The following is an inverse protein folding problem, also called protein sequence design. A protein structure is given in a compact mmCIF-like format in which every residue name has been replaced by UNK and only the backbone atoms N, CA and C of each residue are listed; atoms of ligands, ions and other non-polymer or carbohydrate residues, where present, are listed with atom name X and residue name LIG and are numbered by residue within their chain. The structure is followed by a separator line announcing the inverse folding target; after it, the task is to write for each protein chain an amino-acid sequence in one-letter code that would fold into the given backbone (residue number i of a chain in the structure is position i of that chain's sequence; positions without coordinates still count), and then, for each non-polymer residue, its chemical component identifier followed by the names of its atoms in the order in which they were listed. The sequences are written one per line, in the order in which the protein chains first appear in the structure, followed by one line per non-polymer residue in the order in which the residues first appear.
data_IF_990023600563
#
_entry.id   IF_990023600563
#
_cell.length_a   1.000
_cell.length_b   1.000
_cell.length_c   1.000
_cell.angle_alpha   90.00
_cell.angle_beta   90.00
_cell.angle_gamma   90.00
#
_symmetry.space_group_name_H-M   'P 1'
#
loop_
_entity.id
_entity.type
_entity.pdbx_description
1 polymer ?
#
# COMPACT_ATOMS: atom_id res chain seq x y z
N UNK A 1 -22.93 19.22 3.69
CA UNK A 1 -23.67 19.79 3.08
C UNK A 1 -23.79 19.45 1.60
N UNK A 2 -24.39 19.07 0.62
CA UNK A 2 -24.07 18.99 -0.75
C UNK A 2 -24.16 20.34 -1.32
N UNK A 3 -23.18 20.25 -2.45
CA UNK A 3 -22.95 21.39 -3.01
C UNK A 3 -22.50 21.03 -4.92
N UNK A 4 -22.95 21.76 -5.67
CA UNK A 4 -22.93 21.87 -6.98
C UNK A 4 -21.58 22.23 -7.36
N UNK A 5 -20.32 21.59 -8.27
CA UNK A 5 -19.13 22.01 -8.78
C UNK A 5 -19.22 22.32 -10.19
N UNK A 6 -18.79 23.40 -10.72
CA UNK A 6 -19.02 23.94 -12.25
C UNK A 6 -18.02 22.99 -12.66
N UNK A 7 -17.36 22.91 -13.98
CA UNK A 7 -16.61 22.81 -15.08
C UNK A 7 -15.09 23.41 -14.46
N UNK A 8 -15.72 24.43 -14.46
CA UNK A 8 -14.56 25.88 -13.75
C UNK A 8 -13.80 25.20 -12.36
N UNK A 9 -14.62 24.96 -11.62
CA UNK A 9 -14.37 24.41 -10.10
C UNK A 9 -15.07 25.59 -9.25
N UNK A 10 -16.28 26.27 -9.70
CA UNK A 10 -16.76 27.06 -8.83
C UNK A 10 -17.50 26.42 -7.92
N UNK A 11 -17.94 26.72 -7.12
CA UNK A 11 -19.28 26.27 -5.93
C UNK A 11 -20.33 26.44 -5.90
N UNK A 12 -21.64 25.81 -6.25
CA UNK A 12 -23.16 26.38 -6.21
C UNK A 12 -23.82 25.51 -4.91
N UNK A 13 -25.19 26.37 -4.60
CA UNK A 13 -26.10 25.16 -3.95
C UNK A 13 -26.71 24.02 -4.69
N UNK A 14 -26.96 23.63 -4.43
CA UNK A 14 -27.70 23.03 -5.49
C UNK A 14 -29.20 23.49 -6.22
N UNK A 15 -29.21 22.86 -7.02
CA UNK A 15 -31.13 23.16 -8.06
C UNK A 15 -31.50 22.46 -7.22
N UNK A 16 -32.70 23.30 -7.60
CA UNK A 16 -34.20 22.81 -7.04
C UNK A 16 -34.61 21.59 -7.86
N UNK A 17 -34.33 21.01 -8.38
CA UNK A 17 -34.25 19.53 -8.93
C UNK A 17 -32.72 19.08 -9.59
N UNK A 18 -32.75 17.95 -9.73
CA UNK A 18 -31.49 16.70 -9.95
C UNK A 18 -31.81 17.24 -11.52
N UNK A 19 -30.97 17.54 -12.56
CA UNK A 19 -30.62 18.26 -14.02
C UNK A 19 -31.57 18.79 -14.39
N UNK A 20 -32.32 20.02 -13.33
CA UNK A 20 -32.89 20.89 -13.53
C UNK A 20 -32.06 22.13 -14.42
N UNK A 21 -32.67 22.86 -15.44
CA UNK A 21 -31.86 23.89 -15.98
C UNK A 21 -30.93 25.10 -15.61
N UNK A 22 -31.58 25.50 -14.34
CA UNK A 22 -31.71 26.68 -13.68
C UNK A 22 -30.48 26.40 -12.72
N UNK A 23 -29.33 26.95 -12.69
CA UNK A 23 -27.87 26.62 -11.90
C UNK A 23 -28.80 27.06 -10.52
N UNK A 24 -27.62 26.44 -9.33
CA UNK A 24 -28.28 27.11 -8.16
C UNK A 24 -26.97 28.57 -7.83
N UNK A 25 -27.73 28.87 -6.69
CA UNK A 25 -26.57 30.68 -6.50
C UNK A 25 -25.09 29.78 -6.23
N UNK A 26 -24.40 30.86 -6.19
CA UNK A 26 -22.66 30.85 -6.54
C UNK A 26 -22.68 31.29 -4.61
N UNK A 27 -21.94 30.10 -4.24
CA UNK A 27 -21.55 30.22 -3.04
C UNK A 27 -19.98 30.80 -2.60
N UNK A 28 -20.26 32.16 -2.91
CA UNK A 28 -18.83 32.70 -2.38
C UNK A 28 -18.27 32.43 -0.45
N UNK A 29 -17.36 32.15 -1.36
CA UNK A 29 -15.62 31.85 -0.35
C UNK A 29 -16.03 30.12 0.08
N UNK A 30 -16.83 29.43 -0.72
CA UNK A 30 -16.31 27.92 -0.46
C UNK A 30 -15.35 27.51 -1.60
N UNK A 31 -14.85 26.50 -1.37
CA UNK A 31 -13.93 26.01 -2.59
C UNK A 31 -14.10 25.09 -2.92
N UNK A 32 -13.78 24.12 -4.06
CA UNK A 32 -14.07 23.02 -4.70
C UNK A 32 -13.15 21.88 -4.21
N UNK A 33 -12.03 22.35 -3.82
CA UNK A 33 -10.71 21.40 -3.20
C UNK A 33 -11.27 20.75 -2.49
N UNK A 34 -11.19 19.02 -2.52
CA UNK A 34 -11.55 18.19 -1.61
C UNK A 34 -10.95 18.06 -0.75
N UNK A 35 -11.48 17.82 1.06
CA UNK A 35 -11.20 17.74 1.92
C UNK A 35 -11.17 15.72 2.29
N UNK A 36 -10.02 15.77 3.34
CA UNK A 36 -10.14 14.15 3.68
C UNK A 36 -11.92 14.14 4.08
N UNK A 37 -12.04 12.90 3.37
CA UNK A 37 -13.92 12.50 3.43
C UNK A 37 -15.15 12.67 2.95
N UNK A 38 -14.50 14.19 2.01
CA UNK A 38 -15.51 14.42 1.07
C UNK A 38 -15.83 13.51 0.06
N UNK A 39 -17.52 13.44 0.37
CA UNK A 39 -18.09 12.61 -0.93
C UNK A 39 -18.80 13.17 -2.35
N UNK A 40 -18.45 12.77 -3.29
CA UNK A 40 -18.57 12.62 -4.85
C UNK A 40 -19.94 12.03 -5.26
N UNK A 41 -20.98 12.87 -5.51
CA UNK A 41 -21.61 12.36 -6.21
C UNK A 41 -21.99 12.55 -7.80
N UNK A 42 -21.65 11.26 -8.86
CA UNK A 42 -21.50 11.66 -10.05
C UNK A 42 -22.77 10.88 -10.48
N UNK A 43 -23.75 10.94 -10.22
CA UNK A 43 -25.19 10.42 -10.23
C UNK A 43 -25.26 9.60 -11.23
N UNK A 44 -24.88 8.34 -9.96
CA UNK A 44 -25.23 7.11 -10.05
C UNK A 44 -24.24 6.19 -9.71
N UNK A 45 -22.87 6.97 -9.14
CA UNK A 45 -22.30 6.39 -8.35
C UNK A 45 -21.81 7.63 -7.01
N UNK A 46 -21.31 7.28 -6.24
CA UNK A 46 -20.59 8.11 -5.00
C UNK A 46 -19.17 7.86 -4.80
N UNK A 47 -18.32 8.62 -4.59
CA UNK A 47 -17.13 8.35 -4.45
C UNK A 47 -16.61 9.03 -3.46
N UNK A 48 -15.96 8.54 -2.33
CA UNK A 48 -15.46 9.17 -1.06
C UNK A 48 -13.82 9.51 -1.40
N UNK A 49 -14.02 11.08 -1.01
CA UNK A 49 -12.05 10.96 -1.24
C UNK A 49 -11.54 11.08 -0.07
N UNK A 50 -10.36 10.79 0.33
CA UNK A 50 -9.67 10.39 1.30
C UNK A 50 -8.22 10.94 0.59
N UNK A 51 -7.55 11.68 1.70
CA UNK A 51 -5.93 12.67 1.93
C UNK A 51 -5.17 11.09 2.16
N UNK A 52 -3.65 10.84 1.69
CA UNK A 52 -3.24 10.02 1.89
C UNK A 52 -2.65 9.98 2.87
N UNK A 53 -2.71 11.06 4.00
CA UNK A 53 -2.59 10.89 5.13
C UNK A 53 -3.50 10.16 5.75
N UNK A 54 -4.76 10.43 5.29
CA UNK A 54 -6.00 9.51 5.94
C UNK A 54 -5.88 8.32 5.66
N UNK A 55 -5.69 7.99 5.02
CA UNK A 55 -5.10 6.11 4.63
C UNK A 55 -4.23 5.55 5.21
N UNK A 56 -3.13 6.14 5.99
CA UNK A 56 -2.24 6.21 6.75
C UNK A 56 -2.57 6.96 8.49
N UNK A 57 -3.35 6.36 9.15
CA UNK A 57 -4.10 6.72 10.08
C UNK A 57 -3.10 6.25 11.08
N UNK A 58 -2.72 7.86 12.04
CA UNK A 58 -1.42 7.65 13.15
C UNK A 58 -1.68 6.19 14.22
N UNK A 59 -2.64 5.93 14.30
CA UNK A 59 -3.17 4.55 14.98
C UNK A 59 -2.58 3.21 14.40
N UNK A 60 -2.41 3.19 13.09
CA UNK A 60 -2.19 2.16 12.20
C UNK A 60 -0.23 2.25 12.25
N UNK A 61 0.41 3.07 12.35
CA UNK A 61 1.73 2.99 12.09
C UNK A 61 2.18 2.06 13.73
N UNK A 62 1.98 2.72 14.99
CA UNK A 62 1.59 1.60 15.87
C UNK A 62 1.79 0.17 15.78
N UNK A 63 0.07 -0.03 15.14
CA UNK A 63 -0.51 -1.32 15.10
C UNK A 63 0.22 -2.21 13.67
N UNK A 64 0.97 -1.64 12.67
CA UNK A 64 1.41 -1.52 11.23
C UNK A 64 2.31 -3.11 11.87
N UNK A 65 2.04 -4.28 11.18
CA UNK A 65 2.66 -5.70 11.43
C UNK A 65 4.40 -5.04 10.29
N UNK A 66 5.41 -6.01 11.02
CA UNK A 66 6.72 -5.66 10.59
C UNK A 66 7.07 -7.31 9.92
N UNK A 67 8.00 -7.57 9.13
CA UNK A 67 7.69 -9.03 9.24
C UNK A 67 9.40 -9.04 8.79
N UNK A 68 10.02 -10.32 9.01
CA UNK A 68 11.45 -10.67 8.66
C UNK A 68 11.59 -11.36 7.84
N UNK A 69 11.61 -11.11 6.46
CA UNK A 69 11.29 -11.09 5.10
C UNK A 69 11.77 -13.02 4.31
N UNK A 70 12.87 -12.92 5.09
CA UNK A 70 14.18 -14.50 5.28
C UNK A 70 13.15 -15.27 5.78
N UNK A 71 12.27 -15.02 6.90
CA UNK A 71 12.08 -16.06 7.62
C UNK A 71 10.84 -16.11 7.65
N UNK A 72 10.17 -15.08 7.17
CA UNK A 72 8.80 -15.17 7.34
C UNK A 72 7.67 -14.61 8.48
N UNK A 73 8.68 -14.43 9.55
CA UNK A 73 8.18 -14.40 11.30
C UNK A 73 7.55 -12.82 11.20
N UNK A 74 6.29 -12.39 11.89
CA UNK A 74 5.46 -11.33 11.73
C UNK A 74 5.90 -10.72 12.87
N UNK A 75 6.23 -9.64 13.36
CA UNK A 75 6.23 -8.96 14.68
C UNK A 75 6.03 -7.13 14.44
N UNK A 76 5.79 -6.86 15.77
CA UNK A 76 5.39 -5.41 15.59
C UNK A 76 6.78 -4.20 15.99
N UNK A 77 7.18 -3.10 15.21
CA UNK A 77 7.88 -2.17 14.63
C UNK A 77 8.86 -2.13 16.00
N UNK A 78 9.76 -2.35 15.82
CA UNK A 78 11.18 -2.46 16.64
C UNK A 78 12.37 -1.99 16.66
N UNK A 79 13.03 -1.51 17.23
CA UNK A 79 14.45 -0.25 16.83
C UNK A 79 15.82 -1.28 17.26
N UNK A 80 15.69 -2.10 18.15
CA UNK A 80 16.89 -3.00 18.34
C UNK A 80 17.03 -4.26 17.37
N UNK A 81 18.82 -4.42 17.46
CA UNK A 81 18.83 -5.64 16.48
C UNK A 81 19.32 -5.27 15.19
N UNK A 82 19.32 -3.67 15.27
CA UNK A 82 20.68 -3.53 14.15
C UNK A 82 22.23 -3.32 14.06
N UNK A 83 22.68 -4.38 13.07
CA UNK A 83 23.55 -4.47 13.07
C UNK A 83 24.72 -3.73 12.56
N UNK A 84 25.82 -2.87 13.31
CA UNK A 84 26.75 -1.81 12.56
C UNK A 84 27.02 -1.67 11.54
N UNK A 85 27.05 -0.60 11.06
CA UNK A 85 27.11 -0.39 9.66
C UNK A 85 29.13 -0.73 8.56
N UNK A 86 29.57 -1.74 8.89
CA UNK A 86 30.89 -2.17 8.41
C UNK A 86 30.68 -2.76 6.73
N UNK A 87 29.53 -2.95 6.10
CA UNK A 87 29.61 -3.07 4.52
C UNK A 87 29.08 -1.66 3.80
N UNK A 88 29.08 -0.82 4.37
CA UNK A 88 27.79 0.43 3.69
C UNK A 88 29.10 0.85 2.46
N UNK A 89 29.70 0.69 1.62
CA UNK A 89 30.30 1.42 0.47
C UNK A 89 29.53 0.90 -0.81
N UNK A 90 28.56 1.88 -1.10
CA UNK A 90 28.18 2.68 -2.49
C UNK A 90 26.75 1.43 -1.95
N UNK A 91 25.48 2.40 -2.07
CA UNK A 91 24.80 3.08 -3.11
C UNK A 91 23.04 3.59 -1.95
N UNK A 92 22.69 4.54 -3.00
CA UNK A 92 22.86 5.73 -2.60
C UNK A 92 20.88 5.79 -2.80
N UNK A 93 20.22 5.10 -2.39
CA UNK A 93 19.07 4.90 -2.57
C UNK A 93 18.09 5.04 -1.04
N UNK A 94 16.65 5.43 -1.27
CA UNK A 94 16.05 5.69 0.20
C UNK A 94 15.91 4.21 0.91
N UNK A 95 16.13 5.01 2.11
CA UNK A 95 16.68 4.00 3.44
C UNK A 95 15.51 2.59 3.06
N UNK A 96 15.90 1.70 2.74
CA UNK A 96 15.35 0.18 2.79
C UNK A 96 15.57 -0.01 4.50
N UNK A 97 14.60 -0.82 5.30
CA UNK A 97 14.79 -1.02 6.82
C UNK A 97 16.14 -2.21 6.78
N UNK A 98 17.26 -1.83 7.60
CA UNK A 98 18.25 -2.58 7.25
C UNK A 98 18.30 -4.04 7.96
N UNK A 99 19.08 -4.88 7.32
CA UNK A 99 19.37 -6.31 7.90
C UNK A 99 19.16 -6.26 9.45
N UNK A 100 18.21 -7.21 9.89
CA UNK A 100 17.99 -7.32 11.08
C UNK A 100 18.17 -9.11 11.35
N UNK A 101 18.28 -9.50 12.55
CA UNK A 101 18.13 -10.77 13.16
C UNK A 101 16.64 -11.02 13.72
N UNK A 102 16.05 -12.10 13.33
CA UNK A 102 14.88 -12.69 13.93
C UNK A 102 14.88 -12.77 14.93
N UNK A 103 14.25 -12.59 16.16
CA UNK A 103 14.45 -12.78 17.08
C UNK A 103 13.99 -14.48 17.91
N UNK A 104 13.09 -15.08 16.80
CA UNK A 104 12.72 -15.94 16.98
C UNK A 104 12.64 -17.21 16.45
N UNK A 105 14.06 -17.17 15.23
CA UNK A 105 14.49 -18.12 14.67
C UNK A 105 16.20 -17.88 14.28
N UNK A 106 16.65 -16.70 14.20
CA UNK A 106 18.21 -16.28 14.45
C UNK A 106 18.27 -15.90 12.75
N UNK A 107 17.01 -15.61 12.20
CA UNK A 107 17.42 -15.56 10.70
C UNK A 107 17.83 -13.85 10.32
N UNK A 108 19.08 -13.49 9.48
CA UNK A 108 19.57 -12.54 9.30
C UNK A 108 18.69 -11.95 7.43
N UNK A 109 17.70 -11.34 8.12
CA UNK A 109 17.00 -11.07 6.28
C UNK A 109 16.81 -8.87 6.88
N UNK A 110 15.75 -8.71 5.73
CA UNK A 110 14.88 -7.42 5.85
C UNK A 110 14.10 -7.71 6.43
N UNK A 111 14.01 -6.43 7.27
CA UNK A 111 13.18 -6.32 8.23
C UNK A 111 12.05 -4.85 7.76
N UNK A 112 10.89 -5.44 7.27
CA UNK A 112 10.15 -4.05 6.59
C UNK A 112 8.64 -4.32 7.12
N UNK A 113 8.15 -3.03 6.95
CA UNK A 113 6.35 -3.12 6.89
C UNK A 113 6.09 -3.96 6.30
N UNK A 114 4.92 -4.35 6.35
CA UNK A 114 3.23 -4.88 5.63
C UNK A 114 3.11 -4.05 5.05
N UNK A 115 2.19 -4.57 3.89
CA UNK A 115 1.17 -3.24 3.46
C UNK A 115 0.16 -3.95 2.26
N UNK A 116 -0.96 -4.01 2.38
CA UNK A 116 -1.94 -4.57 1.56
C UNK A 116 -1.66 -3.48 0.08
N UNK A 117 -2.09 -3.87 -1.22
CA UNK A 117 -1.88 -3.28 -2.43
C UNK A 117 -3.12 -2.93 -2.67
N UNK A 118 -3.16 -1.81 -2.82
CA UNK A 118 -4.41 -0.97 -3.34
C UNK A 118 -5.34 -1.38 -4.53
N UNK A 119 -4.52 -1.81 -5.78
CA UNK A 119 -5.36 -1.96 -6.73
C UNK A 119 -5.96 -3.87 -6.46
N UNK A 120 -7.22 -3.70 -6.38
CA UNK A 120 -8.04 -4.97 -6.77
C UNK A 120 -7.53 -5.94 -7.67
N UNK A 121 -7.46 -5.14 -8.72
CA UNK A 121 -7.25 -5.80 -10.45
C UNK A 121 -6.20 -6.95 -9.72
N UNK A 122 -5.04 -6.58 -9.50
CA UNK A 122 -4.15 -6.92 -8.99
C UNK A 122 -3.54 -8.93 -8.75
N UNK A 123 -4.89 -9.19 -7.28
CA UNK A 123 -5.21 -10.21 -6.75
C UNK A 123 -5.50 -10.73 -7.53
N UNK A 124 -5.44 -12.62 -7.83
CA UNK A 124 -5.63 -13.53 -8.62
C UNK A 124 -6.74 -14.22 -8.17
N UNK A 125 -7.11 -13.80 -6.77
CA UNK A 125 -8.74 -14.55 -5.75
C UNK A 125 -8.60 -13.97 -4.34
N UNK A 126 -9.30 -14.02 -3.96
CA UNK A 126 -9.84 -13.26 -2.79
C UNK A 126 -9.35 -14.33 -1.48
N UNK A 127 -8.17 -14.97 -1.89
CA UNK A 127 -7.80 -15.85 -0.88
C UNK A 127 -6.72 -15.08 0.47
N UNK A 128 -6.91 -15.52 2.04
CA UNK A 128 -5.82 -15.15 2.93
C UNK A 128 -4.83 -14.26 3.04
N UNK A 129 -4.54 -13.87 2.99
CA UNK A 129 -3.07 -12.93 2.84
C UNK A 129 -1.91 -13.05 3.70
N UNK A 130 -1.74 -13.96 3.04
CA UNK A 130 -0.60 -14.99 4.19
C UNK A 130 0.65 -15.25 3.21
N UNK A 131 1.09 -14.44 2.19
CA UNK A 131 2.71 -14.08 1.87
C UNK A 131 2.43 -12.80 1.15
N UNK A 132 4.07 -12.94 1.46
CA UNK A 132 4.85 -11.17 1.20
C UNK A 132 5.55 -11.20 0.20
N UNK A 133 5.75 -10.54 -1.17
CA UNK A 133 6.95 -9.89 -1.46
C UNK A 133 7.89 -9.48 -1.30
N UNK A 134 9.05 -10.23 -2.12
CA UNK A 134 10.45 -9.89 -1.05
C UNK A 134 11.14 -9.02 -2.46
N UNK A 135 11.62 -8.23 -1.93
CA UNK A 135 12.03 -7.18 -0.19
C UNK A 135 10.96 -6.28 0.10
N UNK A 136 9.84 -6.09 -0.76
CA UNK A 136 8.95 -4.86 -0.59
C UNK A 136 7.82 -4.99 0.64
N UNK A 137 7.59 -6.61 1.00
CA UNK A 137 6.57 -6.63 1.79
C UNK A 137 5.25 -6.26 1.27
N UNK A 138 4.72 -5.85 0.35
CA UNK A 138 3.35 -6.53 -0.06
C UNK A 138 2.68 -7.78 0.25
N UNK A 139 1.49 -8.06 0.59
CA UNK A 139 0.93 -8.86 1.40
C UNK A 139 -0.35 -9.13 0.56
N UNK A 140 -0.42 -10.59 0.08
CA UNK A 140 -1.16 -11.07 -0.59
C UNK A 140 -1.61 -12.45 -0.47
N UNK A 141 -2.44 -13.14 -1.19
CA UNK A 141 -2.75 -14.88 -1.13
C UNK A 141 -1.78 -15.39 -1.97
N UNK A 142 -1.44 -17.05 -1.47
CA UNK A 142 -0.25 -17.50 -1.81
C UNK A 142 -0.55 -17.72 -3.49
N UNK A 143 -1.42 -17.98 -4.20
CA UNK A 143 -1.66 -17.65 -5.63
C UNK A 143 -1.38 -16.63 -6.04
N UNK A 144 -1.69 -15.43 -5.33
CA UNK A 144 -1.29 -14.10 -6.16
C UNK A 144 0.33 -14.13 -6.37
N UNK A 145 1.26 -14.52 -4.99
CA UNK A 145 2.33 -14.40 -5.09
C UNK A 145 3.08 -15.14 -6.09
N UNK A 146 2.08 -16.46 -6.06
CA UNK A 146 2.71 -17.63 -7.32
C UNK A 146 2.91 -16.33 -8.58
N UNK A 147 1.47 -16.25 -8.87
CA UNK A 147 1.31 -16.29 -10.29
C UNK A 147 2.32 -14.66 -10.48
N UNK A 148 2.70 -13.75 -9.90
CA UNK A 148 3.52 -12.62 -10.15
C UNK A 148 4.93 -12.73 -10.10
N UNK A 149 5.09 -13.96 -9.42
CA UNK A 149 6.71 -14.74 -8.83
C UNK A 149 6.93 -15.46 -10.42
N UNK A 150 6.22 -16.10 -10.96
CA UNK A 150 6.41 -16.73 -12.23
C UNK A 150 6.18 -15.73 -13.98
N UNK A 151 5.35 -14.74 -13.77
CA UNK A 151 5.45 -13.27 -14.54
C UNK A 151 6.48 -12.61 -14.69
N UNK A 152 7.00 -13.20 -15.53
CA UNK A 152 8.08 -12.01 -16.04
C UNK A 152 7.90 -11.21 -16.55
N UNK A 153 7.93 -9.76 -16.52
CA UNK A 153 7.35 -8.53 -16.97
C UNK A 153 8.83 -7.75 -17.95
N UNK A 154 8.42 -7.28 -18.66
CA UNK A 154 9.67 -6.62 -19.51
C UNK A 154 10.13 -5.58 -17.97
N UNK A 155 11.61 -5.38 -18.08
CA UNK A 155 12.08 -4.53 -17.03
C UNK A 155 13.01 -3.63 -18.32
N UNK A 156 12.99 -2.24 -18.70
CA UNK A 156 13.49 -1.58 -19.58
C UNK A 156 13.67 -2.43 -21.00
N UNK A 157 14.77 -2.20 -21.60
CA UNK A 157 14.73 -2.46 -23.27
C UNK A 157 15.64 -3.67 -23.21
N UNK A 158 15.83 -4.76 -22.58
CA UNK A 158 17.09 -5.90 -22.17
C UNK A 158 16.46 -7.02 -21.08
N UNK A 159 15.69 -6.81 -20.29
CA UNK A 159 15.64 -7.63 -19.23
C UNK A 159 14.08 -7.51 -18.96
N UNK A 160 13.91 -8.95 -18.48
CA UNK A 160 12.35 -9.56 -17.79
C UNK A 160 12.82 -10.05 -16.83
N UNK A 161 12.19 -9.85 -15.74
CA UNK A 161 12.06 -9.97 -14.14
C UNK A 161 10.56 -9.77 -13.64
N UNK A 162 10.33 -11.39 -13.03
CA UNK A 162 9.41 -10.84 -12.16
C UNK A 162 9.33 -9.47 -10.97
N UNK A 163 8.27 -8.96 -10.70
CA UNK A 163 7.98 -7.63 -10.22
C UNK A 163 6.71 -7.49 -9.39
N UNK A 164 7.04 -6.95 -8.25
CA UNK A 164 5.50 -6.67 -7.32
C UNK A 164 4.40 -5.30 -7.88
N UNK A 165 3.37 -6.27 -8.43
CA UNK A 165 2.46 -5.97 -8.93
C UNK A 165 1.88 -4.36 -8.55
N UNK A 166 1.95 -4.40 -7.22
CA UNK A 166 1.94 -2.99 -6.53
C UNK A 166 2.56 -1.78 -6.60
N UNK A 167 3.49 -2.15 -6.30
CA UNK A 167 4.80 -1.37 -6.55
C UNK A 167 6.51 -1.20 -7.18
N UNK A 168 6.07 -2.11 -8.34
CA UNK A 168 7.12 -2.28 -9.40
C UNK A 168 8.36 -2.78 -8.80
N UNK A 169 8.61 -2.98 -7.73
CA UNK A 169 9.82 -3.35 -7.14
C UNK A 169 10.23 -4.99 -7.46
N UNK A 170 11.45 -4.96 -8.17
CA UNK A 170 11.92 -6.29 -8.58
C UNK A 170 11.83 -7.21 -7.24
N UNK A 171 11.45 -8.66 -7.71
CA UNK A 171 11.29 -9.71 -6.73
C UNK A 171 13.03 -10.47 -6.68
N UNK A 172 12.98 -10.23 -5.17
CA UNK A 172 14.63 -10.80 -5.22
C UNK A 172 14.68 -12.12 -4.34
N UNK A 173 15.61 -12.89 -4.44
CA UNK A 173 15.83 -14.76 -4.05
C UNK A 173 14.54 -15.43 -5.11
N UNK A 174 14.59 -16.49 -4.40
CA UNK A 174 13.38 -17.24 -4.87
C UNK A 174 13.08 -18.35 -4.07
N UNK A 175 12.01 -17.87 -3.86
CA UNK A 175 10.83 -17.38 -4.92
C UNK A 175 10.45 -16.21 -5.25
N UNK A 176 10.70 -15.13 -4.96
CA UNK A 176 10.67 -13.91 -4.45
C UNK A 176 9.38 -13.48 -3.55
N UNK A 177 8.82 -13.92 -3.16
CA UNK A 177 7.99 -13.91 -1.72
C UNK A 177 8.10 -14.79 -1.06
N UNK A 178 7.82 -14.79 0.19
CA UNK A 178 7.61 -15.37 1.65
C UNK A 178 6.18 -15.66 2.47
N UNK A 179 6.50 -16.43 2.83
CA UNK A 179 5.09 -17.10 3.68
C UNK A 179 5.07 -16.34 5.03
N UNK A 180 4.20 -15.68 5.83
CA UNK A 180 4.05 -14.62 7.01
C UNK A 180 3.43 -15.99 7.59
N UNK A 181 4.58 -15.98 8.84
CA UNK A 181 4.06 -16.68 10.11
C UNK A 181 3.89 -15.09 11.37
N UNK A 182 2.38 -15.57 12.00
CA UNK A 182 1.79 -14.90 12.76
C UNK A 182 2.45 -15.49 13.89
N UNK A 183 2.54 -14.64 14.87
CA UNK A 183 2.90 -15.16 16.13
C UNK A 183 1.23 -15.21 16.86
N UNK A 184 0.92 -16.80 16.96
CA UNK A 184 -0.07 -16.98 18.26
C UNK A 184 -0.25 -17.05 19.62
N UNK A 185 -1.23 -16.91 20.24
CA UNK A 185 -1.34 -16.56 21.77
C UNK A 185 -0.77 -18.14 22.05
N UNK A 186 0.21 -18.14 23.14
CA UNK A 186 1.32 -19.25 23.84
C UNK A 186 -0.45 -19.92 24.50
N UNK A 187 -0.92 -20.91 24.32
CA UNK A 187 -1.93 -21.29 25.51
C UNK A 187 -1.20 -21.41 26.77
#
# INVERSE_FOLDING_TARGET
MWREISVCGNVYTLRETRSGPIRGQLAQGESSALQDGSLVDLCGATLLWRTAEATRSHSLEERQPWAYLTCGHVHGRHDWGQKPEHCREHEGGPSTGGRRECPLCRSLGPYVPLWLGCEPAFYVDAGAPTHAFVPCGHVCSERTAKYWAETSLPHGTHAFQPICPFCSTPLTGTPGFTRLIFQGPVD
#
